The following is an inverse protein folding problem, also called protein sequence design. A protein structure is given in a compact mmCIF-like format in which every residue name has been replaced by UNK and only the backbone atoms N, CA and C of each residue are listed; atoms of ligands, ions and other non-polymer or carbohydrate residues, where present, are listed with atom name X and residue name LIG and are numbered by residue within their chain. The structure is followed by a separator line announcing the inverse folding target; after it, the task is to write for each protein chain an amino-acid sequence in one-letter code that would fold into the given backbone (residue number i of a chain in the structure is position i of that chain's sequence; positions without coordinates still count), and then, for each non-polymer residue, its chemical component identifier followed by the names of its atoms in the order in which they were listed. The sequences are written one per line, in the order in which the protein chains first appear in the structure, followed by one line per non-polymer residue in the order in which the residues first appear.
data_IF_395927720241
#
_entry.id   IF_395927720241
#
_cell.length_a   1.000
_cell.length_b   1.000
_cell.length_c   1.000
_cell.angle_alpha   90.00
_cell.angle_beta   90.00
_cell.angle_gamma   90.00
#
_symmetry.space_group_name_H-M   'P 1'
#
loop_
_entity.id
_entity.type
_entity.pdbx_description
1 polymer ?
#
# COMPACT_ATOMS: atom_id res chain seq x y z
N UNK A 1 21.44 14.62 -7.16
CA UNK A 1 20.87 15.59 -6.18
C UNK A 1 19.36 14.68 -5.62
N UNK A 2 19.73 14.07 -4.58
CA UNK A 2 18.61 13.35 -3.98
C UNK A 2 17.74 14.11 -3.22
N UNK A 3 16.38 13.97 -4.26
CA UNK A 3 15.48 14.94 -3.79
C UNK A 3 14.98 14.01 -2.63
N UNK A 4 15.40 14.32 -0.88
CA UNK A 4 14.81 13.80 0.19
C UNK A 4 13.70 14.09 -0.11
N UNK A 5 12.23 13.13 -0.62
CA UNK A 5 11.15 13.32 -0.52
C UNK A 5 10.50 13.18 0.78
N UNK A 6 9.93 14.28 0.75
CA UNK A 6 9.40 14.93 2.46
C UNK A 6 7.90 14.69 2.47
N UNK A 7 7.56 14.35 3.50
CA UNK A 7 6.08 14.06 4.17
C UNK A 7 5.15 14.89 3.58
N UNK A 8 4.09 14.59 2.62
CA UNK A 8 2.97 15.43 2.70
C UNK A 8 1.52 15.58 3.02
N UNK A 9 1.31 16.09 3.25
CA UNK A 9 -0.07 16.21 3.86
C UNK A 9 -1.12 17.05 2.62
N UNK A 10 -2.34 16.13 2.34
CA UNK A 10 -3.58 16.90 1.14
C UNK A 10 -4.81 16.30 2.13
N UNK A 11 -5.11 17.30 2.81
CA UNK A 11 -6.52 17.33 3.56
C UNK A 11 -6.75 17.98 4.23
N UNK A 12 -8.08 18.21 5.04
CA UNK A 12 -8.89 18.88 6.01
C UNK A 12 -7.39 19.07 7.28
N UNK A 13 -7.24 20.56 7.45
CA UNK A 13 -6.77 21.09 8.86
C UNK A 13 -7.75 21.75 9.60
N UNK A 14 -7.33 21.57 10.94
CA UNK A 14 -8.16 22.84 11.78
C UNK A 14 -7.67 23.75 11.97
N UNK A 15 -8.15 24.71 12.54
CA UNK A 15 -7.84 26.17 13.10
C UNK A 15 -6.35 26.25 13.35
N UNK A 16 -5.87 25.40 14.12
CA UNK A 16 -4.51 25.51 14.74
C UNK A 16 -3.11 25.14 13.66
N UNK A 17 -4.04 24.70 12.52
CA UNK A 17 -2.80 23.92 11.69
C UNK A 17 -2.71 22.51 11.66
N UNK A 18 -3.07 21.84 12.75
CA UNK A 18 -3.10 20.44 12.37
C UNK A 18 -3.97 19.80 11.58
N UNK A 19 -3.34 18.71 11.20
CA UNK A 19 -4.01 17.42 10.19
C UNK A 19 -5.87 16.92 11.11
N UNK A 20 -6.53 17.14 10.27
CA UNK A 20 -7.91 16.67 11.12
C UNK A 20 -9.18 16.84 10.48
N UNK A 21 -9.43 15.77 10.18
CA UNK A 21 -10.91 15.30 9.24
C UNK A 21 -10.41 14.54 8.31
N UNK A 22 -10.38 14.23 7.26
CA UNK A 22 -10.15 13.15 6.06
C UNK A 22 -9.18 14.22 5.31
N UNK A 23 -7.83 13.19 4.88
CA UNK A 23 -6.55 13.53 4.17
C UNK A 23 -6.51 12.21 3.54
N UNK A 24 -5.20 13.09 2.83
CA UNK A 24 -4.01 11.63 2.57
C UNK A 24 -2.52 12.17 2.83
N UNK A 25 -1.91 11.74 3.54
CA UNK A 25 -0.55 11.70 4.05
C UNK A 25 -0.03 10.67 3.15
N UNK A 26 1.24 11.57 2.66
CA UNK A 26 2.51 10.42 1.52
C UNK A 26 3.74 10.39 2.62
N UNK A 27 3.96 9.42 2.99
CA UNK A 27 5.15 9.36 3.43
C UNK A 27 6.99 9.14 2.41
N UNK A 28 7.82 9.87 3.03
CA UNK A 28 8.88 9.48 2.22
C UNK A 28 9.51 8.34 1.43
N UNK A 29 8.92 7.41 1.72
CA UNK A 29 9.29 6.02 1.42
C UNK A 29 8.25 5.30 0.14
N UNK A 30 7.18 6.42 -0.08
CA UNK A 30 5.64 6.27 -0.98
C UNK A 30 5.00 5.86 -0.51
N UNK A 31 4.82 5.18 0.48
CA UNK A 31 3.61 5.25 1.43
C UNK A 31 2.61 5.86 1.57
N UNK A 32 1.42 5.86 0.65
CA UNK A 32 0.57 7.01 1.28
C UNK A 32 -0.67 5.93 2.06
N UNK A 33 -0.96 6.88 3.19
CA UNK A 33 -2.27 7.13 3.99
C UNK A 33 -3.25 7.49 3.45
N UNK A 34 -4.55 7.18 3.13
CA UNK A 34 -5.79 7.87 2.86
C UNK A 34 -7.07 7.60 4.22
N UNK A 35 -7.11 8.23 4.84
CA UNK A 35 -8.65 8.22 6.22
C UNK A 35 -8.31 9.48 6.57
N UNK A 36 -9.21 8.98 8.05
CA UNK A 36 -9.62 9.87 8.94
C UNK A 36 -7.95 10.10 9.57
N UNK A 37 -7.86 11.73 10.20
CA UNK A 37 -6.72 11.83 11.25
C UNK A 37 -7.45 13.03 11.73
N UNK A 38 -6.63 12.88 13.36
CA UNK A 38 -7.35 13.64 14.78
C UNK A 38 -5.73 14.21 14.86
N UNK A 39 -5.94 15.68 15.21
CA UNK A 39 -4.13 15.96 15.85
C UNK A 39 -3.02 14.92 15.40
N UNK A 40 -3.10 14.68 13.64
CA UNK A 40 -2.28 14.44 12.90
C UNK A 40 -1.63 12.60 13.17
N UNK A 41 -2.57 12.40 14.00
CA UNK A 41 -2.14 10.85 14.15
C UNK A 41 -3.67 10.21 12.98
N UNK A 42 -3.49 8.84 12.69
CA UNK A 42 -4.36 8.15 11.99
C UNK A 42 -5.45 8.11 13.08
N UNK A 43 -6.91 8.21 12.57
CA UNK A 43 -7.96 7.64 12.98
C UNK A 43 -9.08 7.20 12.28
N UNK A 44 -10.09 6.77 12.54
CA UNK A 44 -11.48 6.45 11.80
C UNK A 44 -10.69 5.14 11.13
N UNK A 45 -11.46 4.98 9.96
CA UNK A 45 -10.88 4.34 8.81
C UNK A 45 -10.07 4.93 8.17
N UNK A 46 -9.31 4.05 7.58
CA UNK A 46 -8.03 4.22 6.83
C UNK A 46 -7.33 3.40 5.80
N UNK A 47 -6.45 3.64 4.73
CA UNK A 47 -6.09 2.74 4.26
C UNK A 47 -4.56 3.34 3.64
N UNK A 48 -3.71 2.92 4.10
CA UNK A 48 -2.02 2.35 3.93
C UNK A 48 -2.15 1.81 2.72
N UNK A 49 -1.53 2.33 1.25
CA UNK A 49 -1.03 1.95 0.25
C UNK A 49 0.39 1.74 -0.12
N UNK A 50 0.92 0.60 -0.48
CA UNK A 50 2.00 0.69 -0.28
C UNK A 50 2.73 0.65 -1.44
N UNK A 51 3.84 0.94 -2.17
CA UNK A 51 3.91 1.49 -3.63
C UNK A 51 4.59 -0.24 -4.04
N UNK A 52 3.62 -0.86 -4.94
CA UNK A 52 4.11 -2.22 -5.80
C UNK A 52 4.25 -3.35 -4.48
N UNK A 53 3.58 -3.12 -3.46
CA UNK A 53 3.41 -4.09 -2.39
C UNK A 53 1.74 -4.91 -1.87
N UNK A 54 0.97 -3.35 -2.50
CA UNK A 54 -0.33 -3.87 -1.86
C UNK A 54 -1.30 -2.43 -1.16
N UNK A 55 -2.25 -2.88 -0.66
CA UNK A 55 -2.77 -1.86 0.77
C UNK A 55 -3.31 -2.38 1.72
N UNK A 56 -3.14 -1.60 3.13
CA UNK A 56 -3.62 -2.32 4.49
C UNK A 56 -5.05 -0.85 4.53
N UNK A 57 -5.70 -1.91 4.92
CA UNK A 57 -6.92 -1.15 5.27
C UNK A 57 -7.51 -1.36 6.33
N UNK A 58 -7.55 -0.91 7.60
CA UNK A 58 -7.60 -0.56 8.77
C UNK A 58 -8.76 0.72 9.37
N UNK A 59 -8.61 0.14 10.48
CA UNK A 59 -9.31 0.43 11.64
C UNK A 59 -8.67 1.37 12.49
N UNK A 60 -8.42 2.73 12.75
CA UNK A 60 -7.26 3.56 13.25
C UNK A 60 -7.97 4.06 14.66
N UNK A 61 -6.91 3.60 16.00
CA UNK A 61 -7.54 4.42 17.14
C UNK A 61 -6.50 5.46 17.35
N UNK A 62 -5.91 6.82 17.60
CA UNK A 62 -4.99 7.66 17.89
C UNK A 62 -3.87 7.16 17.38
N UNK A 63 -3.94 6.77 16.40
CA UNK A 63 -2.20 6.18 15.74
C UNK A 63 -1.84 4.29 15.93
N UNK A 64 -2.95 4.20 16.66
CA UNK A 64 -2.78 2.39 16.63
C UNK A 64 -4.14 1.68 15.64
N UNK A 65 -3.73 0.52 15.36
CA UNK A 65 -4.75 0.34 14.78
C UNK A 65 -5.68 -1.18 15.74
N UNK A 66 -6.82 -0.74 15.44
CA UNK A 66 -7.55 -1.82 16.13
C UNK A 66 -8.21 -2.84 15.25
N UNK A 67 -7.81 -2.84 14.19
CA UNK A 67 -8.58 -3.86 13.01
C UNK A 67 -7.94 -3.60 11.98
N UNK A 68 -7.25 -4.76 11.00
CA UNK A 68 -7.35 -4.37 9.80
C UNK A 68 -7.17 -5.55 8.75
N UNK A 69 -7.22 -5.50 7.47
CA UNK A 69 -6.77 -6.48 6.67
C UNK A 69 -5.89 -6.10 5.43
N UNK A 70 -4.79 -6.76 5.08
CA UNK A 70 -3.88 -6.42 4.17
C UNK A 70 -4.25 -7.29 2.91
N UNK A 71 -4.20 -5.99 1.80
CA UNK A 71 -4.25 -6.79 0.78
C UNK A 71 -3.13 -6.30 -0.21
N UNK A 72 -2.46 -7.79 -1.07
CA UNK A 72 -1.13 -7.74 -1.91
C UNK A 72 -1.24 -7.14 -2.89
N UNK A 73 -0.81 -6.79 -3.77
CA UNK A 73 -0.68 -5.96 -5.19
C UNK A 73 -1.60 -7.13 -6.21
N UNK A 74 -1.39 -8.08 -5.88
CA UNK A 74 -2.39 -9.00 -6.82
C UNK A 74 -4.19 -9.27 -6.52
N UNK A 75 -4.00 -8.43 -5.03
CA UNK A 75 -5.62 -8.40 -4.69
C UNK A 75 -5.60 -9.67 -3.25
N UNK A 76 -4.70 -10.57 -3.74
CA UNK A 76 -4.81 -11.29 -2.19
C UNK A 76 -5.33 -10.57 -0.69
N UNK A 77 -6.07 -11.53 -0.24
CA UNK A 77 -6.27 -10.68 1.53
C UNK A 77 -5.55 -11.70 2.53
N UNK A 78 -5.03 -11.20 3.44
CA UNK A 78 -4.34 -12.04 4.01
C UNK A 78 -5.02 -12.75 5.11
N UNK A 79 -5.19 -13.72 5.35
CA UNK A 79 -5.87 -14.74 6.06
C UNK A 79 -5.67 -14.83 7.11
N UNK A 80 -5.76 -14.84 8.53
CA UNK A 80 -5.00 -15.60 9.62
C UNK A 80 -5.07 -16.62 10.13
N UNK A 81 -6.28 -17.78 9.92
CA UNK A 81 -6.50 -18.95 9.29
C UNK A 81 -6.10 -19.45 7.53
N UNK A 82 -5.23 -20.75 7.61
CA UNK A 82 -5.47 -20.85 6.54
C UNK A 82 -4.49 -20.23 5.51
N UNK A 83 -3.88 -19.81 5.66
CA UNK A 83 -2.81 -18.68 5.07
C UNK A 83 -2.13 -19.79 3.92
N UNK A 84 -2.53 -19.69 2.86
CA UNK A 84 -2.04 -20.42 1.67
C UNK A 84 -0.46 -19.75 0.82
N UNK A 85 -0.44 -18.71 1.28
CA UNK A 85 0.73 -17.89 0.72
C UNK A 85 2.21 -17.72 1.47
N UNK A 86 2.92 -18.64 1.05
CA UNK A 86 4.52 -18.60 2.09
C UNK A 86 4.08 -19.49 2.98
N UNK A 87 3.28 -20.82 2.56
CA UNK A 87 3.39 -21.65 3.80
C UNK A 87 4.72 -22.66 3.57
N UNK A 88 5.18 -23.29 4.13
CA UNK A 88 7.38 -23.80 3.97
C UNK A 88 7.20 -24.66 3.21
N UNK A 89 5.51 -25.30 2.68
CA UNK A 89 5.18 -26.24 1.86
C UNK A 89 5.10 -25.77 0.44
N UNK A 90 4.58 -24.18 0.40
CA UNK A 90 4.45 -24.14 -0.82
C UNK A 90 5.02 -22.31 -1.15
N UNK A 91 6.52 -22.40 -1.71
CA UNK A 91 6.67 -20.99 -2.03
C UNK A 91 6.40 -20.54 -3.62
N UNK A 92 5.15 -21.25 -4.03
CA UNK A 92 4.95 -20.44 -5.34
C UNK A 92 4.46 -19.39 -5.37
N UNK A 93 4.59 -18.57 -6.14
CA UNK A 93 3.89 -16.97 -6.16
C UNK A 93 2.51 -17.21 -6.99
N UNK A 94 1.22 -15.82 -6.64
CA UNK A 94 -0.26 -16.28 -6.96
C UNK A 94 0.06 -16.09 -8.60
N UNK A 95 0.60 -15.77 -8.90
CA UNK A 95 0.99 -15.31 -10.58
C UNK A 95 1.21 -16.86 -11.39
N UNK A 96 1.97 -17.60 -10.39
CA UNK A 96 2.18 -18.97 -10.42
C UNK A 96 0.96 -19.79 -10.37
N UNK A 97 0.07 -19.37 -9.57
CA UNK A 97 -1.32 -20.49 -9.54
C UNK A 97 -2.10 -19.91 -9.72
N UNK A 98 -1.92 -18.80 -10.85
CA UNK A 98 -3.34 -18.31 -11.55
C UNK A 98 -2.86 -18.40 -12.72
N UNK A 99 -1.94 -17.86 -12.94
CA UNK A 99 -1.25 -17.94 -14.94
C UNK A 99 -0.28 -19.23 -15.38
N UNK A 100 -0.02 -20.25 -14.43
CA UNK A 100 1.17 -21.30 -14.16
C UNK A 100 2.62 -20.57 -14.19
N UNK A 101 3.83 -21.81 -13.93
CA UNK A 101 4.82 -21.77 -13.54
C UNK A 101 5.17 -21.04 -15.35
N UNK A 102 5.79 -19.80 -15.03
CA UNK A 102 6.47 -18.99 -16.38
C UNK A 102 7.81 -19.19 -16.31
N UNK A 103 8.66 -19.54 -17.18
CA UNK A 103 9.50 -19.74 -17.39
C UNK A 103 10.84 -18.70 -16.34
N UNK A 104 11.88 -18.41 -15.63
CA UNK A 104 12.55 -16.85 -15.25
C UNK A 104 12.81 -16.01 -15.97
N UNK A 105 12.99 -16.47 -17.68
CA UNK A 105 12.89 -15.29 -18.42
C UNK A 105 11.56 -13.88 -18.79
N UNK A 106 10.54 -14.34 -18.43
CA UNK A 106 9.82 -13.72 -18.74
C UNK A 106 8.72 -12.58 -17.66
N UNK A 107 9.68 -13.29 -16.54
CA UNK A 107 9.21 -11.90 -15.41
C UNK A 107 9.82 -10.41 -15.27
N UNK A 108 10.72 -10.06 -16.30
CA UNK A 108 11.42 -9.13 -16.12
C UNK A 108 11.44 -8.37 -17.09
N UNK A 109 10.43 -7.67 -17.83
CA UNK A 109 10.41 -6.59 -19.03
C UNK A 109 9.76 -5.72 -18.54
N UNK A 110 10.15 -4.90 -18.28
CA UNK A 110 9.12 -3.47 -18.04
C UNK A 110 9.14 -2.89 -19.76
N UNK A 111 8.06 -3.24 -20.61
CA UNK A 111 7.80 -2.62 -22.06
C UNK A 111 8.48 -0.78 -21.37
N UNK A 112 9.37 -0.84 -22.26
CA UNK A 112 9.88 0.56 -22.81
C UNK A 112 9.10 1.06 -23.89
N UNK A 113 8.62 2.72 -22.65
CA UNK A 113 7.49 3.01 -23.57
C UNK A 113 8.47 3.57 -25.19
N UNK A 114 7.61 3.10 -26.18
CA UNK A 114 8.21 3.59 -27.84
C UNK A 114 7.11 4.55 -28.09
N UNK A 115 8.51 5.34 -27.84
CA UNK A 115 8.03 6.77 -28.47
C UNK A 115 7.54 7.02 -29.50
N UNK A 116 6.60 7.19 -30.35
CA UNK A 116 6.27 7.20 -31.60
C UNK A 116 7.34 8.59 -32.36
N UNK A 117 7.74 8.46 -32.93
CA UNK A 117 7.95 9.42 -34.18
C UNK A 117 7.91 8.77 -35.87
N UNK A 118 7.14 8.58 -36.39
CA UNK A 118 7.18 8.86 -37.82
C UNK A 118 7.88 7.39 -38.76
#
# INVERSE_FOLDING_TARGET
MEEFIKCSYKGERNQVGTMDGKGEFTFPNGTRYVGELIDGEFHGKGTLFFPGRGRYEAEWDHGTVVSGRLFFDDGLEHQDENWIYCSDQDRRYYNEVTDGLHPAGESFITPIRQENKQ
#
